data_IF_586381592830
#
_entry.id   IF_586381592830
#
_cell.length_a   1.000
_cell.length_b   1.000
_cell.length_c   1.000
_cell.angle_alpha   90.00
_cell.angle_beta   90.00
_cell.angle_gamma   90.00
#
_symmetry.space_group_name_H-M   'P 1'
#
loop_
_entity.id
_entity.type
_entity.pdbx_description
1 polymer ?
#
# COMPACT_ATOMS: atom_id res chain seq x y z
N UNK A 1 0.27 -0.09 17.39
CA UNK A 1 0.69 -0.19 15.52
C UNK A 1 -0.50 0.06 14.61
N UNK A 2 -0.23 0.70 13.73
CA UNK A 2 -0.80 1.03 12.54
C UNK A 2 -2.08 -0.15 11.92
N UNK A 3 -0.98 -1.14 11.94
CA UNK A 3 -2.03 -2.09 11.46
C UNK A 3 -3.44 -2.50 12.70
N UNK A 4 -3.36 -2.12 14.04
CA UNK A 4 -3.95 -2.23 14.70
C UNK A 4 -5.18 -1.36 14.88
N UNK A 5 -4.59 -0.05 14.62
CA UNK A 5 -5.87 1.46 14.19
C UNK A 5 -6.44 0.93 13.69
N UNK A 6 -5.88 0.30 11.69
CA UNK A 6 -6.87 -0.38 11.03
C UNK A 6 -7.86 -1.77 11.22
N UNK A 7 -7.80 -2.61 11.98
CA UNK A 7 -8.17 -3.32 12.88
C UNK A 7 -9.40 -3.04 13.22
N UNK A 8 -9.74 -1.76 14.49
CA UNK A 8 -10.19 -1.09 15.58
C UNK A 8 -11.13 -0.65 14.43
N UNK A 9 -10.70 0.14 13.18
CA UNK A 9 -11.83 0.93 12.23
C UNK A 9 -12.83 -0.05 12.22
N UNK A 10 -12.31 -1.00 11.20
CA UNK A 10 -12.96 -2.55 10.71
C UNK A 10 -13.80 -2.77 11.61
N UNK A 11 -13.75 -3.10 12.78
CA UNK A 11 -14.36 -3.73 13.94
C UNK A 11 -15.59 -2.21 15.18
N UNK A 12 -15.15 -1.21 13.90
CA UNK A 12 -16.34 -0.30 14.57
C UNK A 12 -15.95 0.14 16.03
N UNK A 13 -14.85 0.05 16.76
CA UNK A 13 -14.41 0.36 17.91
C UNK A 13 -14.13 1.97 17.66
N UNK A 14 -14.09 2.86 19.18
CA UNK A 14 -13.78 3.81 18.92
C UNK A 14 -11.76 4.06 18.74
N UNK A 15 -11.42 4.72 17.99
CA UNK A 15 -9.93 4.84 17.48
C UNK A 15 -9.82 6.55 17.51
N UNK A 16 -8.52 6.78 17.89
CA UNK A 16 -8.03 8.51 18.39
C UNK A 16 -7.59 9.26 17.09
N UNK A 17 -7.48 8.36 15.91
CA UNK A 17 -6.92 8.82 14.57
C UNK A 17 -8.35 7.92 13.18
N UNK A 18 -7.76 8.81 12.27
CA UNK A 18 -8.46 8.08 10.82
C UNK A 18 -7.27 6.97 10.52
N UNK A 19 -7.44 5.91 10.39
CA UNK A 19 -6.50 4.79 9.98
C UNK A 19 -6.19 5.20 8.42
N UNK A 20 -4.73 5.11 7.52
CA UNK A 20 -4.57 5.67 6.19
C UNK A 20 -4.30 4.79 5.35
N UNK A 21 -5.00 3.95 4.52
CA UNK A 21 -4.71 2.30 3.63
C UNK A 21 -4.38 3.60 2.18
N UNK A 22 -3.64 3.46 1.70
CA UNK A 22 -3.48 4.34 0.19
C UNK A 22 -4.03 3.11 -0.75
N UNK A 23 -4.48 3.46 -1.64
CA UNK A 23 -4.47 2.78 -3.01
C UNK A 23 -3.49 3.21 -3.52
N UNK A 24 -2.56 1.87 -3.53
CA UNK A 24 -1.61 1.65 -4.70
C UNK A 24 -1.18 0.90 -5.26
N UNK A 25 -0.71 0.24 -6.29
CA UNK A 25 -1.49 -0.93 -7.47
C UNK A 25 0.27 -0.71 -8.61
N UNK A 26 -0.59 -1.54 -9.57
CA UNK A 26 0.42 -0.97 -11.06
C UNK A 26 1.26 0.10 -10.90
N UNK A 27 1.18 1.31 -10.71
CA UNK A 27 1.17 2.33 -11.04
C UNK A 27 2.01 2.91 -10.09
N UNK A 28 2.74 2.37 -8.76
CA UNK A 28 3.63 2.26 -8.06
C UNK A 28 4.88 2.02 -8.70
N UNK A 29 4.31 1.36 -9.93
CA UNK A 29 5.93 0.63 -10.43
C UNK A 29 7.05 2.41 -11.45
N UNK A 30 5.67 3.71 -11.27
CA UNK A 30 6.84 4.86 -11.50
C UNK A 30 7.62 5.32 -10.83
N UNK A 31 7.68 4.80 -9.67
CA UNK A 31 8.33 5.33 -8.52
C UNK A 31 9.61 4.40 -8.18
N UNK A 32 9.57 3.23 -8.95
CA UNK A 32 11.06 2.77 -9.30
C UNK A 32 11.78 2.56 -10.76
N UNK A 33 10.47 3.34 -11.55
CA UNK A 33 10.73 3.00 -13.39
C UNK A 33 10.62 1.95 -14.13
N UNK A 34 9.55 1.01 -13.11
CA UNK A 34 9.15 -0.12 -14.31
C UNK A 34 7.11 0.63 -14.78
N UNK A 35 7.38 -0.58 -15.71
CA UNK A 35 6.12 -0.20 -16.25
C UNK A 35 5.03 -0.73 -15.54
N UNK A 36 3.57 -1.12 -15.97
CA UNK A 36 2.33 -1.93 -15.18
C UNK A 36 2.90 -2.85 -15.26
N UNK A 37 3.00 -3.62 -16.48
CA UNK A 37 3.13 -4.62 -17.05
C UNK A 37 4.16 -5.27 -16.12
N UNK A 38 5.29 -5.10 -15.82
CA UNK A 38 6.47 -5.31 -15.17
C UNK A 38 6.02 -5.75 -13.77
N UNK A 39 5.31 -4.39 -13.02
CA UNK A 39 5.12 -4.40 -12.11
C UNK A 39 3.94 -5.87 -11.66
N UNK A 40 2.95 -6.24 -12.32
CA UNK A 40 2.32 -7.09 -12.81
C UNK A 40 2.52 -8.07 -12.81
N UNK A 41 3.30 -8.72 -13.14
CA UNK A 41 4.01 -9.91 -13.07
C UNK A 41 5.21 -10.65 -12.81
N UNK A 42 5.30 -9.17 -12.20
CA UNK A 42 7.29 -9.82 -11.53
C UNK A 42 6.67 -9.10 -9.74
N UNK A 43 7.17 -10.12 -9.06
CA UNK A 43 6.83 -10.24 -7.97
C UNK A 43 7.66 -9.22 -7.08
N UNK A 44 9.16 -9.55 -7.59
CA UNK A 44 10.10 -8.54 -6.95
C UNK A 44 9.96 -6.82 -7.20
N UNK A 45 9.55 -6.67 -8.58
CA UNK A 45 9.10 -5.57 -8.93
C UNK A 45 7.94 -5.02 -7.80
N UNK A 46 6.63 -5.49 -8.00
CA UNK A 46 5.81 -5.36 -7.31
C UNK A 46 6.55 -4.90 -5.88
N UNK A 47 7.02 -5.63 -5.28
CA UNK A 47 7.46 -5.46 -3.24
C UNK A 47 8.70 -4.32 -3.18
N UNK A 48 9.46 -3.99 -4.17
CA UNK A 48 9.89 -3.05 -4.31
C UNK A 48 9.10 -2.15 -4.17
N UNK A 49 8.58 -1.45 -5.53
CA UNK A 49 7.42 -0.29 -5.65
C UNK A 49 6.87 -0.27 -4.62
N UNK A 50 6.13 -1.15 -3.81
CA UNK A 50 5.21 -1.13 -2.54
C UNK A 50 6.17 -0.45 -1.76
N UNK A 51 7.52 -1.34 -1.29
CA UNK A 51 8.04 -1.19 0.03
C UNK A 51 8.82 1.15 -0.36
N UNK A 52 8.67 1.22 -1.64
CA UNK A 52 8.66 2.82 -1.74
C UNK A 52 7.93 3.56 -1.70
N UNK A 53 6.34 3.36 -2.03
CA UNK A 53 5.22 3.65 -1.59
C UNK A 53 5.12 3.62 0.43
N UNK A 54 5.36 2.52 0.79
CA UNK A 54 5.55 2.68 2.53
C UNK A 54 6.34 3.67 3.03
N UNK A 55 7.72 3.84 2.41
CA UNK A 55 8.68 5.25 2.39
C UNK A 55 7.88 6.20 2.62
N UNK A 56 7.06 6.24 1.86
CA UNK A 56 6.53 7.72 1.32
C UNK A 56 5.76 8.64 1.92
N UNK A 57 4.42 7.01 2.24
CA UNK A 57 3.25 7.80 2.48
C UNK A 57 3.13 7.38 4.18
N UNK A 58 4.08 6.21 4.79
CA UNK A 58 4.08 5.87 5.99
C UNK A 58 2.53 5.58 6.41
N UNK A 59 2.13 4.62 5.74
CA UNK A 59 0.36 4.15 5.63
C UNK A 59 0.47 2.91 6.91
N UNK A 60 -1.14 3.45 7.66
CA UNK A 60 -1.60 2.51 8.28
C UNK A 60 -1.56 1.09 7.97
N UNK A 61 -1.75 0.64 6.68
CA UNK A 61 -1.56 -0.86 6.05
C UNK A 61 -1.61 -0.45 4.57
N UNK A 62 -1.05 -1.50 3.84
CA UNK A 62 -0.99 -1.50 2.65
C UNK A 62 -1.94 -2.06 1.50
N UNK A 63 -2.77 -1.86 0.67
CA UNK A 63 -2.73 -2.70 -0.76
C UNK A 63 -1.89 -3.40 -1.17
N UNK A 64 -2.06 -4.95 -1.57
CA UNK A 64 -0.83 -5.66 -2.34
C UNK A 64 -0.58 -5.74 -3.77
N UNK A 65 -2.39 -5.99 -4.34
CA UNK A 65 -2.07 -5.74 -5.52
C UNK A 65 -3.33 -5.06 -6.48
N UNK A 66 -3.00 -4.32 -7.33
CA UNK A 66 -4.41 -4.05 -8.23
C UNK A 66 -4.03 -3.19 -9.50
N UNK A 67 -4.58 -3.08 -10.73
CA UNK A 67 -5.00 -2.60 -12.03
C UNK A 67 -5.83 -1.66 -11.62
N UNK A 68 -5.51 -0.20 -12.51
CA UNK A 68 -6.37 0.56 -12.73
C UNK A 68 -6.65 1.41 -14.03
#
# INVERSE_FOLDING_TARGET
MGKDLVFKALRHEKTDEVPWVPFAGVHAGKLKGYTAEEVLTDGDKLFESLMEVYKLYVPDGMTTLFDL
#
